data_IF_327812728445
#
_entry.id   IF_327812728445
#
_cell.length_a   1.000
_cell.length_b   1.000
_cell.length_c   1.000
_cell.angle_alpha   90.00
_cell.angle_beta   90.00
_cell.angle_gamma   90.00
#
_symmetry.space_group_name_H-M   'P 1'
#
loop_
_entity.id
_entity.type
_entity.pdbx_description
1 polymer ?
#
# COMPACT_ATOMS: atom_id res chain seq x y z
N UNK A 1 1.32 9.75 18.49
CA UNK A 1 1.73 9.85 17.49
C UNK A 1 0.82 10.20 16.25
N UNK A 2 0.93 11.57 15.88
CA UNK A 2 -0.10 11.27 14.72
C UNK A 2 0.47 12.05 13.41
N UNK A 3 2.12 11.42 13.49
CA UNK A 3 2.98 11.84 12.22
C UNK A 3 3.23 11.45 11.48
N UNK A 4 2.53 9.98 11.27
CA UNK A 4 2.38 8.83 10.03
C UNK A 4 0.76 9.36 9.13
N UNK A 5 0.78 9.60 7.62
CA UNK A 5 0.96 10.16 6.93
C UNK A 5 0.59 9.74 5.69
N UNK A 6 -0.58 9.54 5.00
CA UNK A 6 -0.42 8.94 3.26
C UNK A 6 -0.72 10.18 2.46
N UNK A 7 0.38 10.88 1.93
CA UNK A 7 -0.10 12.10 0.95
C UNK A 7 -0.64 11.82 0.38
N UNK A 8 -1.13 12.70 -0.93
CA UNK A 8 -2.67 13.04 -1.09
C UNK A 8 -2.02 12.37 -2.82
N UNK A 9 -3.02 11.24 -3.18
CA UNK A 9 -2.95 10.48 -4.22
C UNK A 9 -4.16 10.16 -4.52
N UNK A 10 -4.73 9.30 -6.18
CA UNK A 10 -5.45 8.45 -6.13
C UNK A 10 -5.24 7.38 -6.46
N UNK A 11 -6.24 5.98 -5.90
CA UNK A 11 -5.26 4.43 -6.11
C UNK A 11 -5.23 3.79 -7.88
N UNK A 12 -3.93 3.66 -7.86
CA UNK A 12 -4.02 2.70 -8.95
C UNK A 12 -5.43 2.09 -9.70
N UNK A 13 -5.86 2.16 -10.72
CA UNK A 13 -7.24 1.85 -11.02
C UNK A 13 -6.99 0.60 -12.35
N UNK A 14 -5.16 0.27 -12.51
CA UNK A 14 -5.03 -0.67 -13.69
C UNK A 14 -5.67 -2.27 -13.10
N UNK A 15 -5.48 -2.90 -11.76
CA UNK A 15 -5.76 -3.88 -11.51
C UNK A 15 -6.90 -4.10 -10.55
N UNK A 16 -8.08 -2.72 -10.63
CA UNK A 16 -8.89 -2.82 -9.70
C UNK A 16 -10.48 -3.22 -10.86
N UNK A 17 -11.33 -4.08 -10.59
CA UNK A 17 -12.07 -4.28 -10.90
C UNK A 17 -13.45 -3.49 -11.72
N UNK A 18 -13.98 -3.18 -12.92
CA UNK A 18 -14.25 -1.65 -13.52
C UNK A 18 -15.89 -2.12 -12.58
N UNK A 19 -16.27 -0.85 -11.91
CA UNK A 19 -17.10 -0.57 -11.46
C UNK A 19 -17.30 -1.10 -9.63
N UNK A 20 -15.99 -1.61 -9.58
CA UNK A 20 -16.11 -1.95 -8.10
C UNK A 20 -16.53 -0.51 -7.23
N UNK A 21 -15.88 -0.90 -5.71
CA UNK A 21 -15.51 0.27 -4.81
C UNK A 21 -14.24 -0.40 -4.09
N UNK A 22 -13.44 1.05 -3.47
CA UNK A 22 -12.32 0.57 -2.47
C UNK A 22 -12.98 0.91 -1.17
N UNK A 23 -12.66 0.20 -0.79
CA UNK A 23 -13.65 0.30 0.93
C UNK A 23 -12.13 0.25 2.18
N UNK A 24 -12.03 1.81 3.02
CA UNK A 24 -10.89 1.40 3.42
C UNK A 24 -11.77 1.19 4.96
N UNK A 25 -11.31 0.35 6.26
CA UNK A 25 -12.25 0.48 7.18
C UNK A 25 -10.58 0.52 8.52
N UNK A 26 -11.11 1.61 8.98
CA UNK A 26 -10.25 2.58 10.12
C UNK A 26 -10.92 1.80 11.49
N UNK A 27 -9.22 1.21 11.89
CA UNK A 27 -9.63 0.50 13.46
C UNK A 27 -8.61 1.64 14.56
N UNK A 28 -8.63 2.21 15.87
CA UNK A 28 -7.61 2.45 16.51
C UNK A 28 -8.16 4.12 16.52
N UNK A 29 -6.97 5.05 16.68
CA UNK A 29 -7.07 6.05 16.98
C UNK A 29 -8.24 7.27 15.56
N UNK A 30 -8.83 7.87 16.17
CA UNK A 30 -9.28 8.44 14.62
C UNK A 30 -8.78 9.56 13.86
N UNK A 31 -8.84 9.21 12.57
CA UNK A 31 -7.69 10.91 11.69
C UNK A 31 -8.47 10.95 10.71
N UNK A 32 -8.09 11.94 10.39
CA UNK A 32 -8.79 12.51 9.07
C UNK A 32 -8.92 12.59 7.50
N UNK A 33 -9.61 11.78 7.05
CA UNK A 33 -9.40 11.65 5.72
C UNK A 33 -9.61 12.60 4.66
N UNK A 34 -8.74 13.22 4.38
CA UNK A 34 -9.06 14.83 3.23
C UNK A 34 -9.15 14.01 2.09
N UNK A 35 -10.63 14.58 0.93
CA UNK A 35 -10.24 14.81 0.50
C UNK A 35 -10.26 15.91 -0.81
N UNK A 36 -9.60 15.89 -2.20
CA UNK A 36 -9.58 17.32 -2.63
C UNK A 36 -9.44 16.90 -4.15
N UNK A 37 -10.22 17.70 -4.70
CA UNK A 37 -10.79 17.63 -6.42
C UNK A 37 -9.08 17.70 -6.95
N UNK A 38 -9.14 16.72 -8.10
CA UNK A 38 -7.95 17.25 -8.86
C UNK A 38 -8.05 18.43 -9.58
N UNK A 39 -7.37 18.86 -9.91
CA UNK A 39 -6.60 19.80 -11.06
C UNK A 39 -7.78 20.03 -12.38
N UNK A 40 -8.92 20.38 -12.36
CA UNK A 40 -9.59 20.75 -14.39
C UNK A 40 -8.30 20.66 -15.09
N UNK A 41 -8.06 19.28 -15.74
CA UNK A 41 -6.70 19.46 -17.13
C UNK A 41 -7.47 20.56 -18.35
N UNK A 42 -7.16 21.29 -18.41
CA UNK A 42 -7.38 21.82 -19.79
C UNK A 42 -6.69 21.56 -21.13
N UNK A 43 -7.45 20.29 -21.40
CA UNK A 43 -6.45 19.71 -22.71
C UNK A 43 -6.30 21.29 -23.48
N UNK A 44 -5.15 21.07 -23.15
CA UNK A 44 -4.56 21.98 -24.19
C UNK A 44 -4.57 21.81 -25.56
N UNK A 45 -5.63 22.43 -26.67
CA UNK A 45 -5.32 22.30 -28.03
C UNK A 45 -4.46 22.39 -28.91
N UNK A 46 -3.72 21.40 -29.57
CA UNK A 46 -2.29 21.82 -30.18
C UNK A 46 -2.47 22.83 -31.24
N UNK A 47 -3.19 23.92 -30.99
CA UNK A 47 -3.22 25.01 -32.04
C UNK A 47 -3.40 26.35 -31.59
N UNK A 48 -2.52 26.96 -31.05
CA UNK A 48 -2.93 28.32 -30.47
C UNK A 48 -1.22 28.28 -29.96
N UNK A 49 -0.70 28.67 -30.75
CA UNK A 49 0.75 29.55 -30.50
C UNK A 49 0.76 30.87 -30.49
N UNK A 50 0.05 31.54 -29.05
CA UNK A 50 0.06 32.79 -29.04
C UNK A 50 1.40 33.36 -28.21
N UNK A 51 2.66 33.92 -28.68
CA UNK A 51 3.91 34.88 -28.70
C UNK A 51 3.60 35.71 -27.49
N UNK A 52 3.89 35.42 -26.39
CA UNK A 52 4.40 36.76 -25.12
C UNK A 52 5.63 36.48 -25.27
N UNK A 53 5.83 37.58 -25.26
CA UNK A 53 7.41 38.57 -25.31
C UNK A 53 7.63 38.74 -24.08
N UNK A 54 9.28 38.68 -23.55
CA UNK A 54 9.60 38.85 -22.83
C UNK A 54 9.40 40.55 -21.97
N UNK A 55 9.41 40.33 -20.94
CA UNK A 55 9.56 41.77 -20.08
C UNK A 55 10.16 41.16 -19.08
N UNK A 56 11.64 41.92 -18.21
CA UNK A 56 12.01 41.41 -17.52
C UNK A 56 12.40 42.15 -16.21
N UNK A 57 12.93 41.44 -14.73
CA UNK A 57 12.72 42.07 -13.77
C UNK A 57 11.57 41.54 -12.62
N UNK A 58 12.02 40.55 -11.89
CA UNK A 58 11.70 41.03 -10.32
C UNK A 58 12.10 39.73 -9.94
N UNK A 59 13.10 39.14 -8.73
CA UNK A 59 13.77 38.33 -7.89
C UNK A 59 12.98 37.45 -7.75
N UNK A 60 13.00 35.97 -7.77
CA UNK A 60 12.12 34.74 -7.16
C UNK A 60 12.28 34.82 -5.58
N UNK A 61 10.57 34.96 -4.99
CA UNK A 61 11.03 33.64 -4.05
C UNK A 61 10.75 32.37 -3.77
N UNK A 62 11.12 31.18 -3.52
CA UNK A 62 10.04 30.48 -3.59
C UNK A 62 9.34 29.65 -3.83
N UNK A 63 8.44 30.34 -2.83
CA UNK A 63 6.68 30.07 -2.64
C UNK A 63 5.36 31.27 -4.05
N UNK A 64 6.35 31.13 -4.62
CA UNK A 64 5.65 31.99 -5.33
C UNK A 64 5.37 31.47 -7.23
N UNK A 65 5.33 29.87 -7.62
CA UNK A 65 5.37 29.34 -8.84
C UNK A 65 4.20 27.99 -8.69
N UNK A 66 3.37 28.40 -9.45
CA UNK A 66 2.01 27.88 -9.44
C UNK A 66 0.80 28.25 -9.24
N UNK A 67 1.12 29.88 -10.26
CA UNK A 67 -0.65 30.30 -10.15
C UNK A 67 -0.91 30.55 -11.67
N UNK A 68 -1.39 29.79 -12.21
CA UNK A 68 -1.41 30.28 -13.79
C UNK A 68 -2.96 29.11 -13.95
N UNK A 69 -4.42 30.21 -13.89
CA UNK A 69 -5.55 30.05 -14.57
C UNK A 69 -6.01 28.88 -14.65
N UNK A 70 -6.95 28.43 -13.53
CA UNK A 70 -7.99 28.09 -13.99
C UNK A 70 -8.69 28.56 -12.43
N UNK A 71 -9.85 29.26 -12.79
CA UNK A 71 -11.11 30.33 -11.55
C UNK A 71 -11.37 29.44 -10.56
N UNK A 72 -11.57 28.01 -10.66
CA UNK A 72 -11.87 27.12 -9.54
C UNK A 72 -10.91 26.61 -8.64
N UNK A 73 -11.63 27.59 -7.27
CA UNK A 73 -10.83 26.55 -6.09
C UNK A 73 -10.87 25.31 -5.94
N UNK A 74 -9.84 24.80 -5.57
CA UNK A 74 -10.04 23.01 -5.33
C UNK A 74 -10.87 22.55 -4.71
N UNK A 75 -12.16 21.92 -4.56
CA UNK A 75 -12.68 21.43 -2.92
C UNK A 75 -12.18 20.63 -2.67
N UNK A 76 -11.73 21.07 -1.14
CA UNK A 76 -11.44 20.17 -0.11
C UNK A 76 -12.75 19.79 0.81
N UNK A 77 -12.69 18.73 1.19
CA UNK A 77 -13.62 17.65 2.24
C UNK A 77 -12.74 16.96 3.20
N UNK A 78 -13.44 16.97 4.28
CA UNK A 78 -12.11 16.65 5.50
C UNK A 78 -13.51 15.49 6.07
N UNK A 79 -13.38 14.36 6.34
CA UNK A 79 -14.01 13.26 6.74
C UNK A 79 -13.09 12.89 7.94
N UNK A 80 -13.70 12.43 9.22
CA UNK A 80 -13.32 11.59 10.40
C UNK A 80 -13.63 10.50 9.86
N UNK A 81 -12.24 9.92 10.34
CA UNK A 81 -12.58 8.37 10.69
C UNK A 81 -12.69 7.58 12.08
N UNK A 82 -13.51 7.79 12.27
CA UNK A 82 -13.33 6.91 13.99
C UNK A 82 -12.95 5.93 13.93
N UNK A 83 -12.71 5.28 14.85
CA UNK A 83 -12.48 3.61 15.54
C UNK A 83 -13.84 2.86 14.33
N UNK A 84 -13.72 1.79 14.44
CA UNK A 84 -14.52 0.90 13.64
C UNK A 84 -15.41 1.70 12.75
N UNK A 85 -14.74 2.55 12.00
CA UNK A 85 -15.43 2.99 10.84
C UNK A 85 -15.01 2.30 9.12
N UNK A 86 -16.27 3.10 7.97
CA UNK A 86 -15.86 2.59 6.83
C UNK A 86 -15.94 3.74 5.89
N UNK A 87 -14.92 3.74 4.72
CA UNK A 87 -15.09 4.83 3.88
C UNK A 87 -15.10 4.14 2.57
N UNK A 88 -16.61 4.24 1.97
CA UNK A 88 -16.71 3.21 0.64
C UNK A 88 -16.47 4.90 -0.54
N UNK A 89 -15.89 4.49 -1.63
CA UNK A 89 -15.46 5.13 -2.48
C UNK A 89 -15.48 4.14 -3.77
N UNK A 90 -16.32 5.00 -4.88
CA UNK A 90 -16.52 4.57 -6.51
C UNK A 90 -15.13 5.16 -6.91
N UNK A 91 -14.24 4.05 -8.17
CA UNK A 91 -13.37 4.46 -9.18
C UNK A 91 -13.69 5.86 -9.97
N UNK A 92 -14.97 6.11 -10.11
CA UNK A 92 -15.48 7.42 -10.83
C UNK A 92 -14.77 8.87 -9.90
N UNK A 93 -15.06 8.75 -8.26
CA UNK A 93 -14.46 9.00 -7.37
C UNK A 93 -13.23 9.42 -7.07
N UNK A 94 -12.39 8.01 -6.85
CA UNK A 94 -10.65 7.95 -7.10
C UNK A 94 -10.56 8.59 -8.24
N UNK A 95 -10.75 8.77 -9.62
CA UNK A 95 -11.02 9.18 -11.23
C UNK A 95 -10.46 10.92 -10.74
N UNK A 96 -11.91 11.63 -10.11
CA UNK A 96 -11.75 12.85 -9.92
C UNK A 96 -11.05 13.40 -8.67
N UNK A 97 -10.93 12.80 -7.36
CA UNK A 97 -10.69 13.46 -6.38
C UNK A 97 -9.07 12.58 -6.15
N UNK A 98 -8.25 13.24 -5.67
CA UNK A 98 -7.19 12.81 -4.42
C UNK A 98 -7.91 12.95 -2.91
N UNK A 99 -6.74 11.31 -2.16
CA UNK A 99 -7.21 11.36 -0.99
C UNK A 99 -5.96 10.85 -0.15
N UNK A 100 -6.14 11.72 0.75
CA UNK A 100 -4.62 11.24 1.66
C UNK A 100 -5.06 11.67 3.41
N UNK A 101 -4.49 10.78 4.16
CA UNK A 101 -4.60 11.15 6.05
C UNK A 101 -3.29 12.17 6.03
N UNK A 102 -3.00 13.56 6.29
CA UNK A 102 -1.94 14.07 6.62
C UNK A 102 -1.55 14.23 8.15
N UNK A 103 -0.06 14.51 8.19
CA UNK A 103 0.23 14.47 9.41
C UNK A 103 -0.47 15.39 10.44
N UNK A 104 -0.70 14.76 11.63
CA UNK A 104 -1.22 16.13 12.68
C UNK A 104 -0.51 16.73 13.31
N UNK A 105 0.02 17.85 13.16
CA UNK A 105 0.74 18.86 13.52
C UNK A 105 0.41 19.84 15.32
N UNK A 106 -0.75 19.08 16.02
CA UNK A 106 -1.35 20.13 16.35
C UNK A 106 -0.75 19.53 17.78
N UNK A 107 -0.58 20.10 18.62
CA UNK A 107 -0.46 20.18 20.29
C UNK A 107 -1.48 18.91 20.82
N UNK A 108 -1.08 17.84 21.48
CA UNK A 108 -1.47 16.84 22.20
C UNK A 108 -2.79 17.21 22.82
N UNK A 109 -2.65 18.51 23.50
CA UNK A 109 -3.90 19.18 24.48
C UNK A 109 -5.01 19.33 23.37
N UNK A 110 -4.78 19.27 22.15
CA UNK A 110 -5.73 19.86 21.47
C UNK A 110 -6.81 18.53 20.67
N UNK A 111 -6.28 16.98 20.90
CA UNK A 111 -6.38 16.09 20.97
C UNK A 111 -7.98 15.96 21.55
N UNK A 112 -9.18 15.34 20.66
CA UNK A 112 -10.19 14.62 21.49
C UNK A 112 -9.89 13.47 21.84
N UNK A 113 -10.32 13.06 22.93
CA UNK A 113 -10.04 11.64 23.37
C UNK A 113 -9.71 10.58 22.68
N UNK A 114 -10.94 10.07 20.99
CA UNK A 114 -10.79 9.69 19.94
C UNK A 114 -9.68 9.67 18.99
N UNK A 115 -9.00 11.24 18.96
CA UNK A 115 -7.86 11.17 18.48
C UNK A 115 -6.33 10.20 19.10
N UNK A 116 -6.66 10.12 20.39
CA UNK A 116 -5.25 10.09 21.13
C UNK A 116 -5.81 8.40 21.59
N UNK A 117 -6.90 7.58 21.43
CA UNK A 117 -7.20 6.74 21.91
C UNK A 117 -6.70 5.68 21.31
N UNK A 118 -6.42 4.11 21.63
CA UNK A 118 -5.58 2.86 21.23
C UNK A 118 -4.08 3.44 21.40
N UNK A 119 -3.09 3.98 21.86
CA UNK A 119 -1.70 4.39 22.04
C UNK A 119 -1.50 5.81 20.90
N UNK A 120 -2.67 6.39 20.75
CA UNK A 120 -2.38 6.97 19.28
C UNK A 120 -2.38 6.18 17.69
N UNK A 121 -2.76 5.06 18.14
CA UNK A 121 -2.48 3.97 17.27
C UNK A 121 -3.50 4.01 15.88
N UNK A 122 -3.64 3.84 14.26
CA UNK A 122 -4.31 3.41 14.01
C UNK A 122 -3.91 2.26 12.67
N UNK A 123 -5.04 1.56 12.43
CA UNK A 123 -4.94 0.39 11.29
C UNK A 123 -6.14 0.59 10.13
N UNK A 124 -5.30 0.61 9.27
CA UNK A 124 -6.21 0.63 7.68
C UNK A 124 -5.99 -0.17 7.03
N UNK A 125 -7.01 -0.54 6.71
CA UNK A 125 -7.04 -2.22 5.74
C UNK A 125 -7.87 -1.61 4.88
N UNK A 126 -7.62 -1.70 4.16
CA UNK A 126 -8.22 -1.37 2.37
C UNK A 126 -8.14 -2.24 1.25
N UNK A 127 -9.74 -2.26 1.26
CA UNK A 127 -9.67 -3.69 0.73
C UNK A 127 -10.31 -3.18 -1.10
N UNK A 128 -9.91 -4.11 -2.28
CA UNK A 128 -9.80 -3.91 -3.16
C UNK A 128 -10.12 -5.05 -4.10
N UNK A 129 -11.38 -5.16 -5.60
CA UNK A 129 -11.70 -5.96 -6.24
C UNK A 129 -10.44 -6.54 -7.16
N UNK A 130 -9.90 -7.05 -6.73
CA UNK A 130 -8.54 -7.22 -7.35
C UNK A 130 -8.95 -8.00 -9.24
N UNK A 131 -8.48 -8.03 -9.99
CA UNK A 131 -8.86 -7.94 -11.60
C UNK A 131 -7.71 -8.77 -12.71
N UNK A 132 -6.47 -8.73 -11.88
CA UNK A 132 -5.35 -8.94 -12.92
C UNK A 132 -4.86 -10.22 -11.94
N UNK A 133 -3.91 -11.12 -12.15
CA UNK A 133 -4.12 -12.54 -11.42
C UNK A 133 -2.30 -12.76 -11.79
N UNK A 134 -1.66 -13.44 -11.54
CA UNK A 134 -0.33 -13.87 -11.50
C UNK A 134 -0.30 -15.58 -11.03
N UNK A 135 0.40 -16.35 -11.47
CA UNK A 135 0.66 -17.70 -11.24
C UNK A 135 1.34 -17.77 -9.76
N UNK A 136 1.50 -18.85 -8.99
CA UNK A 136 1.41 -19.00 -7.62
C UNK A 136 3.08 -18.88 -7.71
N UNK A 137 4.16 -19.11 -8.83
CA UNK A 137 4.94 -18.61 -9.09
C UNK A 137 5.80 -17.34 -9.22
N UNK A 138 4.54 -16.55 -9.44
CA UNK A 138 4.79 -14.85 -9.73
C UNK A 138 5.15 -14.97 -11.21
N UNK A 139 5.83 -15.92 -12.18
CA UNK A 139 6.10 -15.95 -13.00
C UNK A 139 5.13 -15.62 -14.70
N UNK A 140 3.78 -15.77 -14.28
CA UNK A 140 3.23 -15.39 -15.35
C UNK A 140 1.67 -14.73 -14.84
N UNK A 141 0.81 -13.51 -16.00
CA UNK A 141 0.56 -12.87 -15.91
C UNK A 141 -1.05 -12.93 -16.41
N UNK A 142 -2.09 -12.48 -16.06
CA UNK A 142 -3.17 -12.12 -16.97
C UNK A 142 -4.13 -11.56 -15.81
N UNK A 143 -5.25 -11.11 -17.05
CA UNK A 143 -6.42 -10.54 -16.30
C UNK A 143 -6.85 -8.81 -17.04
N UNK A 144 -7.39 -7.99 -16.12
CA UNK A 144 -7.96 -6.77 -16.41
C UNK A 144 -6.60 -6.15 -17.00
N UNK A 145 -5.84 -5.97 -16.05
CA UNK A 145 -4.57 -4.62 -15.69
C UNK A 145 -3.49 -5.49 -17.23
N UNK A 146 -3.32 -6.64 -17.11
CA UNK A 146 -2.50 -7.55 -17.93
C UNK A 146 -2.45 -7.58 -19.38
N UNK A 147 -1.29 -7.36 -20.35
CA UNK A 147 -1.90 -7.90 -21.65
C UNK A 147 -2.66 -8.68 -22.17
N UNK A 148 -2.56 -10.16 -21.42
CA UNK A 148 -3.13 -11.34 -21.67
C UNK A 148 -4.48 -11.28 -20.80
N UNK A 149 -6.29 -10.78 -21.23
CA UNK A 149 -7.27 -11.27 -20.84
C UNK A 149 -7.49 -12.17 -19.77
N UNK A 150 -6.86 -13.49 -20.44
CA UNK A 150 -7.33 -14.82 -20.25
C UNK A 150 -6.14 -15.59 -19.40
N UNK A 151 -6.65 -16.67 -18.54
CA UNK A 151 -5.61 -17.45 -17.94
C UNK A 151 -5.21 -18.13 -18.75
N UNK A 152 -5.56 -18.81 -19.89
CA UNK A 152 -5.10 -19.54 -21.14
C UNK A 152 -4.05 -18.68 -21.93
N UNK A 153 -4.19 -17.78 -21.83
CA UNK A 153 -2.87 -16.46 -22.54
C UNK A 153 -2.32 -15.89 -21.66
N UNK A 154 -1.89 -16.54 -20.29
CA UNK A 154 -1.13 -16.01 -19.71
C UNK A 154 0.25 -15.08 -20.50
N UNK A 155 0.89 -14.52 -20.05
CA UNK A 155 1.95 -13.74 -20.35
C UNK A 155 3.16 -13.87 -19.16
N UNK A 156 4.55 -14.04 -19.32
CA UNK A 156 5.67 -13.91 -19.01
C UNK A 156 5.50 -12.70 -18.14
N UNK A 157 5.84 -12.45 -16.92
CA UNK A 157 5.92 -11.25 -16.08
C UNK A 157 7.20 -10.71 -16.56
N UNK A 158 7.11 -9.47 -16.59
CA UNK A 158 8.47 -8.56 -16.63
C UNK A 158 8.72 -7.64 -15.23
N UNK A 159 9.91 -7.73 -15.29
CA UNK A 159 10.64 -7.33 -14.41
C UNK A 159 11.83 -6.44 -13.90
N UNK A 160 12.03 -5.15 -13.76
CA UNK A 160 13.00 -4.37 -13.88
C UNK A 160 13.26 -3.75 -15.75
N UNK A 161 12.64 -4.25 -16.71
CA UNK A 161 12.98 -3.56 -17.74
C UNK A 161 12.51 -2.19 -18.04
N UNK A 162 13.41 -1.51 -18.03
CA UNK A 162 12.95 0.30 -18.41
C UNK A 162 12.19 1.02 -18.86
N UNK A 163 12.17 0.48 -20.08
CA UNK A 163 11.01 0.73 -21.12
C UNK A 163 9.91 0.62 -20.51
N UNK A 164 8.92 -0.79 -20.13
CA UNK A 164 8.12 -1.40 -19.41
C UNK A 164 7.72 -0.32 -18.60
N UNK A 165 8.36 -0.50 -17.57
CA UNK A 165 8.40 0.47 -16.08
C UNK A 165 7.75 1.67 -16.30
N UNK A 166 8.63 2.34 -17.00
CA UNK A 166 8.68 3.81 -17.77
C UNK A 166 7.32 4.27 -18.33
N UNK A 167 6.65 3.13 -19.13
CA UNK A 167 5.35 2.95 -19.66
C UNK A 167 4.43 3.25 -18.55
N UNK A 168 4.89 2.13 -17.77
CA UNK A 168 3.92 1.94 -16.35
C UNK A 168 3.58 3.20 -15.73
N UNK A 169 4.69 3.81 -15.38
CA UNK A 169 4.93 5.23 -14.81
C UNK A 169 4.31 5.96 -14.96
N UNK A 170 4.70 6.41 -16.40
CA UNK A 170 3.52 7.34 -16.96
C UNK A 170 2.04 7.31 -17.51
N UNK A 171 1.63 5.85 -17.12
CA UNK A 171 0.16 5.84 -17.57
C UNK A 171 -0.23 6.07 -15.96
N UNK A 172 0.16 5.24 -15.34
CA UNK A 172 -0.07 5.98 -13.92
C UNK A 172 0.20 7.36 -13.47
N UNK A 173 0.96 8.35 -14.24
CA UNK A 173 1.06 9.76 -13.76
C UNK A 173 0.09 10.50 -14.89
N UNK A 174 -0.42 9.88 -15.94
CA UNK A 174 -2.24 10.44 -16.51
C UNK A 174 -3.13 10.34 -15.27
N UNK A 175 -3.28 9.27 -14.47
CA UNK A 175 -3.92 8.95 -14.05
C UNK A 175 -4.45 9.89 -12.77
N UNK A 176 -3.10 9.94 -12.09
CA UNK A 176 -3.05 11.01 -11.03
C UNK A 176 -3.42 12.35 -11.19
N UNK A 177 -2.93 12.97 -12.61
CA UNK A 177 -3.27 14.60 -13.17
C UNK A 177 -3.92 14.82 -13.46
N UNK A 178 -5.11 13.54 -14.42
CA UNK A 178 -6.10 13.92 -15.18
C UNK A 178 -7.36 13.42 -14.24
N UNK A 179 -8.09 14.33 -14.47
CA UNK A 179 -10.20 14.07 -13.70
C UNK A 179 -10.42 13.64 -14.70
N UNK A 180 -10.91 11.82 -13.74
CA UNK A 180 -11.76 10.99 -14.44
C UNK A 180 -11.13 10.44 -16.19
N UNK A 181 -10.09 10.16 -16.31
CA UNK A 181 -9.43 9.89 -17.61
C UNK A 181 -10.12 8.00 -17.88
N UNK A 182 -10.15 8.68 -19.32
CA UNK A 182 -10.56 6.89 -20.12
C UNK A 182 -9.91 6.21 -19.73
N UNK A 183 -10.33 5.01 -18.77
CA UNK A 183 -9.83 4.36 -18.34
C UNK A 183 -8.62 2.93 -19.67
N UNK A 184 -9.33 3.21 -21.06
CA UNK A 184 -8.96 2.53 -21.83
C UNK A 184 -7.63 2.82 -23.29
N UNK A 185 -7.93 4.51 -22.42
CA UNK A 185 -6.86 5.08 -23.39
C UNK A 185 -5.37 4.90 -22.60
N UNK A 186 -5.36 4.93 -21.23
CA UNK A 186 -4.17 4.64 -20.07
C UNK A 186 -3.73 3.00 -19.90
N UNK A 187 -5.03 2.68 -19.77
CA UNK A 187 -4.57 1.15 -19.46
C UNK A 187 -4.77 -0.48 -20.60
N UNK A 188 -5.91 0.20 -21.32
CA UNK A 188 -6.25 -0.56 -22.46
C UNK A 188 -5.62 -1.66 -23.08
N UNK A 189 -4.44 -1.45 -22.91
CA UNK A 189 -3.13 -1.97 -23.80
C UNK A 189 -2.51 -3.57 -22.91
N UNK A 190 -3.00 -2.72 -22.01
CA UNK A 190 -2.22 -3.81 -20.65
C UNK A 190 -0.90 -3.30 -19.98
N UNK A 191 -0.57 -4.24 -19.01
CA UNK A 191 1.15 -4.21 -18.57
C UNK A 191 1.65 -5.50 -18.03
N UNK A 192 2.57 -6.36 -18.31
CA UNK A 192 3.16 -7.22 -17.87
C UNK A 192 4.03 -7.03 -16.80
N UNK A 193 4.51 -5.91 -16.64
CA UNK A 193 5.45 -5.34 -15.49
C UNK A 193 4.85 -5.85 -13.85
N UNK A 194 5.47 -6.68 -13.21
CA UNK A 194 4.95 -6.81 -11.84
C UNK A 194 6.15 -6.08 -11.02
N UNK A 195 7.59 -5.57 -11.16
CA UNK A 195 8.11 -5.21 -10.32
C UNK A 195 9.37 -4.10 -11.15
N UNK A 196 8.59 -2.77 -10.66
CA UNK A 196 9.30 -1.91 -11.43
C UNK A 196 11.58 -2.17 -11.85
N UNK A 197 11.84 -2.90 -10.70
CA UNK A 197 13.14 -2.93 -10.58
C UNK A 197 13.53 -4.21 -10.80
N UNK A 198 15.01 -4.64 -10.88
CA UNK A 198 15.07 -6.02 -11.88
C UNK A 198 15.53 -6.76 -10.74
N UNK A 199 15.70 -6.14 -8.99
CA UNK A 199 15.61 -7.17 -7.73
C UNK A 199 14.43 -8.04 -8.01
N UNK A 200 14.31 -8.79 -8.75
CA UNK A 200 13.45 -9.92 -8.63
C UNK A 200 13.73 -10.70 -6.97
N UNK A 201 12.63 -10.72 -6.54
CA UNK A 201 13.13 -11.84 -5.22
C UNK A 201 13.32 -12.93 -5.44
N UNK A 202 14.07 -13.48 -6.13
CA UNK A 202 14.74 -14.52 -6.61
C UNK A 202 15.69 -14.75 -5.60
N UNK A 203 16.40 -13.35 -5.05
CA UNK A 203 16.70 -13.34 -3.39
C UNK A 203 16.33 -13.33 -2.27
N UNK A 204 15.02 -13.22 -2.27
CA UNK A 204 13.95 -13.46 -0.85
C UNK A 204 14.85 -14.47 -0.24
N UNK A 205 15.56 -14.01 1.27
CA UNK A 205 15.60 -15.07 2.15
C UNK A 205 13.88 -15.26 2.49
N UNK A 206 14.13 -17.26 2.75
CA UNK A 206 13.15 -17.55 3.82
C UNK A 206 13.08 -16.38 5.25
N UNK A 207 11.57 -16.55 5.64
CA UNK A 207 11.64 -15.76 7.33
C UNK A 207 11.38 -16.57 8.08
N UNK A 208 12.11 -16.67 9.34
CA UNK A 208 11.34 -17.24 10.40
C UNK A 208 11.05 -16.24 11.91
N UNK A 209 10.04 -15.99 12.02
CA UNK A 209 8.78 -15.35 12.62
C UNK A 209 8.99 -15.75 13.97
N UNK A 210 9.64 -15.17 15.48
CA UNK A 210 10.32 -16.07 16.57
C UNK A 210 8.52 -16.13 17.36
N UNK A 211 8.81 -17.05 18.10
CA UNK A 211 7.46 -17.05 19.26
C UNK A 211 8.24 -16.30 20.76
N UNK A 212 9.11 -15.87 21.28
CA UNK A 212 9.39 -15.89 22.06
C UNK A 212 9.75 -16.32 23.17
N UNK A 213 9.62 -18.09 22.88
CA UNK A 213 9.19 -19.24 23.56
C UNK A 213 11.15 -19.37 23.16
N UNK A 214 12.22 -19.35 24.08
CA UNK A 214 13.43 -19.63 24.38
C UNK A 214 13.67 -21.30 23.84
N UNK A 215 12.80 -22.15 24.23
CA UNK A 215 12.93 -23.39 23.83
C UNK A 215 12.42 -24.02 22.65
N UNK A 216 11.29 -23.35 22.20
CA UNK A 216 10.78 -23.74 20.46
C UNK A 216 11.80 -22.91 19.76
N UNK A 217 11.94 -21.22 19.74
CA UNK A 217 12.79 -20.70 18.68
C UNK A 217 14.36 -21.53 18.58
N UNK A 218 15.48 -21.69 19.83
CA UNK A 218 16.38 -22.22 19.53
C UNK A 218 16.27 -23.32 19.28
N UNK A 219 15.23 -24.53 19.17
CA UNK A 219 14.88 -25.46 18.79
C UNK A 219 14.55 -25.75 17.07
N UNK A 220 14.34 -24.63 16.38
CA UNK A 220 14.31 -24.37 14.84
C UNK A 220 15.48 -23.74 14.71
N UNK A 221 15.75 -22.77 15.37
CA UNK A 221 16.95 -21.81 14.66
C UNK A 221 18.37 -22.76 14.39
N UNK A 222 18.60 -23.97 15.43
CA UNK A 222 19.36 -24.53 15.40
C UNK A 222 19.04 -25.49 14.28
N UNK A 223 18.17 -26.46 13.76
CA UNK A 223 17.49 -27.35 12.86
C UNK A 223 17.91 -26.29 11.58
N UNK A 224 17.97 -25.42 11.59
CA UNK A 224 18.24 -24.28 10.42
C UNK A 224 19.51 -24.12 9.73
N UNK A 225 20.25 -24.34 11.14
CA UNK A 225 21.98 -23.92 11.10
C UNK A 225 22.55 -25.56 10.63
N UNK A 226 21.73 -26.06 11.11
CA UNK A 226 22.41 -27.77 10.72
C UNK A 226 22.04 -27.62 9.13
N UNK A 227 21.19 -27.23 8.37
CA UNK A 227 20.88 -27.69 7.78
C UNK A 227 21.58 -26.97 6.15
N UNK A 228 22.56 -25.82 6.70
CA UNK A 228 22.87 -24.41 6.16
C UNK A 228 21.59 -23.07 5.49
N UNK A 229 20.69 -22.66 5.99
CA UNK A 229 19.50 -22.20 5.50
C UNK A 229 20.01 -21.62 5.89
N UNK A 230 20.20 -20.03 4.94
CA UNK A 230 20.01 -18.58 4.80
C UNK A 230 19.04 -18.01 4.86
N UNK A 231 18.22 -17.81 6.56
CA UNK A 231 16.96 -17.05 6.81
C UNK A 231 17.04 -15.59 7.24
N UNK A 232 15.60 -15.08 7.11
CA UNK A 232 15.47 -13.62 8.00
C UNK A 232 15.02 -14.05 9.23
N UNK A 233 15.61 -13.79 10.13
CA UNK A 233 15.36 -13.87 11.62
C UNK A 233 14.62 -12.19 12.12
N UNK A 234 12.66 -12.71 12.22
CA UNK A 234 12.12 -11.50 12.87
C UNK A 234 12.07 -12.05 14.32
N UNK A 235 12.55 -10.98 15.34
CA UNK A 235 12.02 -10.64 16.57
C UNK A 235 10.67 -10.85 16.91
N UNK A 236 9.68 -11.09 18.01
CA UNK A 236 8.38 -11.08 18.25
C UNK A 236 8.93 -9.78 18.79
N UNK A 237 7.48 -8.75 18.74
CA UNK A 237 7.16 -7.16 19.09
C UNK A 237 7.78 -7.52 20.75
N UNK A 238 8.63 -6.23 20.91
CA UNK A 238 9.41 -6.10 22.65
C UNK A 238 7.68 -5.32 22.90
N UNK A 239 6.97 -5.14 22.03
CA UNK A 239 6.45 -4.14 22.81
C UNK A 239 5.19 -4.92 22.90
N UNK A 240 4.52 -5.21 24.40
CA UNK A 240 3.35 -6.55 25.10
C UNK A 240 2.50 -5.13 25.30
N UNK A 241 1.52 -5.49 24.54
CA UNK A 241 0.17 -4.95 24.88
C UNK A 241 -0.02 -4.74 26.45
N UNK A 242 0.11 -3.66 27.36
CA UNK A 242 0.20 -3.40 28.29
C UNK A 242 -1.75 -3.28 28.60
N UNK A 243 -1.84 -3.08 29.97
CA UNK A 243 -3.39 -2.58 30.58
C UNK A 243 -3.42 -1.62 30.20
N UNK A 244 -2.39 -0.17 29.76
CA UNK A 244 -2.65 1.03 30.08
C UNK A 244 -3.26 1.60 28.97
N UNK A 245 -3.71 0.87 28.22
CA UNK A 245 -4.18 1.16 26.77
C UNK A 245 -5.71 1.27 26.88
N UNK A 246 -6.42 2.13 26.60
CA UNK A 246 -7.51 3.02 26.67
C UNK A 246 -8.52 2.94 24.93
N UNK A 247 -9.66 3.00 24.60
CA UNK A 247 -10.50 2.91 23.94
C UNK A 247 -11.12 4.47 23.67
N UNK A 248 -11.63 4.58 22.69
CA UNK A 248 -12.49 6.08 22.28
C UNK A 248 -13.44 6.90 23.33
N UNK A 249 -14.11 5.93 24.65
CA UNK A 249 -14.61 6.70 25.52
C UNK A 249 -13.80 6.50 26.99
N UNK A 250 -12.36 6.26 26.84
CA UNK A 250 -11.10 6.33 27.68
C UNK A 250 -11.87 5.08 28.68
N UNK A 251 -11.89 3.83 28.45
CA UNK A 251 -12.36 2.70 28.95
C UNK A 251 -11.06 1.60 29.20
N UNK A 252 -10.50 1.13 29.73
CA UNK A 252 -9.34 0.79 29.54
C UNK A 252 -9.69 -0.95 28.73
N UNK A 253 -8.80 -1.12 27.74
CA UNK A 253 -9.08 -2.20 26.97
C UNK A 253 -8.50 -3.23 28.05
N UNK A 254 -9.29 -4.30 27.83
CA UNK A 254 -9.48 -6.32 28.31
C UNK A 254 -8.37 -6.38 27.45
N UNK A 255 -7.06 -7.11 27.71
CA UNK A 255 -5.85 -8.19 27.45
C UNK A 255 -6.62 -9.01 27.55
N UNK A 256 -7.63 -9.72 26.43
CA UNK A 256 -8.05 -10.98 26.42
C UNK A 256 -6.39 -11.97 26.40
N UNK A 257 -6.74 -13.12 27.27
CA UNK A 257 -5.01 -14.17 27.35
C UNK A 257 -5.22 -14.50 26.00
N UNK A 258 -4.66 -13.66 24.88
CA UNK A 258 -4.55 -14.37 23.10
C UNK A 258 -3.08 -14.74 22.98
N UNK A 259 -3.50 -16.06 22.40
CA UNK A 259 -2.40 -16.93 21.68
C UNK A 259 -0.80 -16.34 21.83
N UNK A 260 -0.09 -16.78 22.90
CA UNK A 260 1.53 -16.30 22.35
C UNK A 260 1.40 -16.47 20.90
N UNK A 261 2.69 -15.67 20.30
CA UNK A 261 3.25 -15.61 18.94
C UNK A 261 3.70 -17.08 19.15
N UNK A 262 3.35 -17.87 17.94
CA UNK A 262 3.69 -19.12 17.32
C UNK A 262 4.80 -18.89 16.18
N UNK A 263 5.59 -19.56 16.64
CA UNK A 263 6.79 -19.45 15.50
C UNK A 263 6.43 -20.18 14.30
N UNK A 264 6.64 -19.38 13.24
CA UNK A 264 5.98 -19.23 12.16
C UNK A 264 7.57 -19.12 10.91
N UNK A 265 7.77 -20.70 10.20
CA UNK A 265 8.56 -20.10 8.87
C UNK A 265 7.91 -19.66 7.88
N UNK A 266 8.42 -18.81 6.96
CA UNK A 266 8.11 -18.85 5.47
C UNK A 266 8.94 -19.03 4.51
N UNK A 267 8.73 -19.24 3.81
CA UNK A 267 9.38 -20.03 2.90
C UNK A 267 9.70 -18.57 1.53
N UNK A 268 11.20 -18.79 0.83
CA UNK A 268 11.32 -18.05 0.35
C UNK A 268 10.38 -18.11 -1.42
N UNK A 269 10.24 -16.85 -1.99
CA UNK A 269 9.41 -16.63 -3.56
C UNK A 269 7.81 -17.14 -3.19
N UNK A 270 7.23 -16.99 -4.83
CA UNK A 270 6.38 -17.03 -4.94
C UNK A 270 4.98 -17.75 -4.16
N UNK A 271 5.77 -18.88 -3.80
CA UNK A 271 5.09 -20.41 -3.01
C UNK A 271 4.10 -20.04 -1.96
N UNK A 272 4.40 -18.91 -1.17
CA UNK A 272 3.73 -18.29 0.02
C UNK A 272 3.30 -19.69 1.23
N UNK A 273 3.88 -20.60 0.98
CA UNK A 273 4.19 -21.16 1.97
C UNK A 273 4.25 -20.73 3.65
N UNK A 274 3.59 -21.12 4.18
CA UNK A 274 3.75 -20.61 5.48
C UNK A 274 3.58 -21.87 6.50
N UNK A 275 4.20 -22.38 7.49
CA UNK A 275 4.41 -23.34 8.55
C UNK A 275 4.49 -22.74 9.81
N UNK A 276 3.80 -23.43 10.54
CA UNK A 276 3.64 -23.03 12.58
C UNK A 276 3.36 -23.97 13.25
N UNK A 277 4.66 -23.35 14.31
CA UNK A 277 4.85 -24.51 15.29
C UNK A 277 6.30 -25.18 14.77
N UNK A 278 7.08 -25.64 16.37
CA UNK A 278 8.23 -26.35 15.92
C UNK A 278 8.06 -27.55 14.97
N UNK A 279 7.15 -28.66 15.63
CA UNK A 279 7.73 -29.84 15.05
C UNK A 279 6.98 -30.13 13.23
N UNK A 280 6.56 -29.15 12.97
CA UNK A 280 5.88 -28.93 11.49
C UNK A 280 6.95 -28.12 10.74
N UNK A 281 7.48 -27.25 11.13
CA UNK A 281 8.69 -26.71 10.51
C UNK A 281 9.87 -27.67 10.70
N UNK A 282 10.76 -28.30 11.44
CA UNK A 282 11.52 -28.99 12.01
C UNK A 282 11.82 -30.26 10.86
N UNK A 283 10.16 -30.94 10.77
CA UNK A 283 10.08 -32.22 9.42
C UNK A 283 10.19 -31.27 8.31
N UNK A 284 9.00 -30.43 7.74
CA UNK A 284 9.50 -29.95 6.90
C UNK A 284 10.68 -29.27 5.88
N UNK A 285 11.64 -28.89 6.79
CA UNK A 285 13.24 -28.51 6.58
C UNK A 285 13.91 -29.43 6.05
N UNK A 286 13.49 -30.05 7.02
CA UNK A 286 14.53 -31.67 6.81
C UNK A 286 13.77 -32.39 5.39
N UNK A 287 12.37 -32.53 5.44
CA UNK A 287 12.31 -33.44 4.05
C UNK A 287 12.72 -32.38 2.82
N UNK A 288 12.47 -31.18 2.71
CA UNK A 288 12.91 -30.20 1.62
C UNK A 288 14.29 -29.79 1.29
N UNK A 289 15.30 -29.65 2.44
CA UNK A 289 16.59 -29.36 2.42
C UNK A 289 17.98 -30.63 2.93
N UNK A 290 16.98 -31.66 3.77
CA UNK A 290 18.21 -32.48 3.91
C UNK A 290 18.54 -33.21 2.64
N UNK A 291 19.67 -33.43 2.56
CA UNK A 291 20.52 -33.69 1.08
C UNK A 291 20.27 -35.54 1.08
#
# INVERSE_FOLDING_TARGET
SGQDHISEHSDKTLDIVHGSKIVNVSLGAQRTMRLRTKRPTTLQDPGTSHDKRRSRDTTPTPDAQLNAEDGRSRVTQRIPMPHNSMFVMGLETNGSWLHGIMPDKRPAAEHIPAESAYGNMRISITFRLIGTFLSADSKLIWGQGAVAKQKSDARPTINGNLEESQRLINAFGVENQVTAPDWNSIYGTGFDVLHLNSELPEHEKPMLFLSGDEDIDTGVTKCISELNINVEIVDPPVERLTSELVDANGDPLILTAAHGCVICFRQAGGMHSELQGKTAIIEWLRETYAP
#
